data_IF_570966498306
#
_entry.id   IF_570966498306
#
_cell.length_a   1.000
_cell.length_b   1.000
_cell.length_c   1.000
_cell.angle_alpha   90.00
_cell.angle_beta   90.00
_cell.angle_gamma   90.00
#
_symmetry.space_group_name_H-M   'P 1'
#
loop_
_entity.id
_entity.type
_entity.pdbx_description
1 polymer ?
#
# COMPACT_ATOMS: atom_id res chain seq x y z
N UNK A 1 23.22 63.04 -58.67
CA UNK A 1 24.37 63.19 -59.30
C UNK A 1 25.29 63.05 -58.14
N UNK A 2 26.73 62.41 -57.85
CA UNK A 2 27.19 61.42 -58.30
C UNK A 2 27.46 60.50 -57.39
N UNK A 3 28.20 59.90 -56.65
CA UNK A 3 29.43 58.71 -57.69
C UNK A 3 29.35 57.04 -57.03
N UNK A 4 28.76 56.45 -58.07
CA UNK A 4 28.95 54.64 -58.54
C UNK A 4 29.62 54.05 -57.80
N UNK A 5 29.10 53.07 -57.65
CA UNK A 5 29.99 51.42 -57.38
C UNK A 5 31.48 51.29 -56.62
N UNK A 6 30.89 50.21 -56.03
CA UNK A 6 32.01 48.78 -55.85
C UNK A 6 31.39 47.58 -55.78
N UNK A 7 31.57 46.49 -55.78
CA UNK A 7 30.90 45.18 -55.22
C UNK A 7 31.97 44.17 -55.63
N UNK A 8 32.47 43.31 -54.66
CA UNK A 8 32.96 42.28 -54.62
C UNK A 8 31.55 41.19 -53.55
N UNK A 9 32.26 40.16 -54.45
CA UNK A 9 31.59 38.99 -54.31
C UNK A 9 32.26 37.87 -53.13
N UNK A 10 31.97 37.72 -52.50
CA UNK A 10 32.99 36.47 -51.35
C UNK A 10 31.87 35.59 -50.60
N UNK A 11 31.92 34.45 -50.95
CA UNK A 11 31.04 33.34 -49.98
C UNK A 11 31.42 32.56 -48.62
N UNK A 12 30.21 32.80 -48.02
CA UNK A 12 30.39 32.24 -45.98
C UNK A 12 29.89 30.68 -46.66
N UNK A 13 30.34 29.65 -46.29
CA UNK A 13 29.62 28.32 -45.77
C UNK A 13 28.47 28.61 -44.52
N UNK A 14 27.77 27.57 -45.18
CA UNK A 14 26.69 27.59 -43.56
C UNK A 14 27.41 26.74 -43.26
N UNK A 15 27.48 26.81 -41.30
CA UNK A 15 28.30 25.86 -40.36
C UNK A 15 27.45 24.95 -39.76
N UNK A 16 27.21 23.91 -40.33
CA UNK A 16 26.86 22.59 -40.11
C UNK A 16 27.19 21.98 -38.55
N UNK A 17 26.69 22.66 -37.72
CA UNK A 17 27.96 22.29 -36.32
C UNK A 17 27.53 20.88 -35.89
N UNK A 18 28.49 19.69 -36.21
CA UNK A 18 28.46 18.66 -36.07
C UNK A 18 29.17 18.19 -34.44
N UNK A 19 28.08 17.99 -33.69
CA UNK A 19 29.08 17.64 -32.46
C UNK A 19 29.78 16.51 -32.22
N UNK A 20 31.07 16.73 -32.17
CA UNK A 20 32.26 15.46 -32.60
C UNK A 20 32.16 15.11 -30.46
N UNK A 21 31.55 13.65 -30.48
CA UNK A 21 32.01 13.14 -29.46
C UNK A 21 33.26 12.97 -29.37
N UNK A 22 33.69 13.20 -28.26
CA UNK A 22 35.67 13.04 -27.60
C UNK A 22 35.27 11.42 -27.19
N UNK A 23 35.82 10.49 -28.47
CA UNK A 23 36.63 9.08 -27.33
C UNK A 23 37.83 9.46 -27.19
N UNK A 24 38.08 9.13 -25.72
CA UNK A 24 39.70 8.44 -25.52
C UNK A 24 40.47 7.73 -26.31
N UNK A 25 40.84 7.81 -27.73
CA UNK A 25 41.68 6.41 -28.22
C UNK A 25 43.06 6.34 -27.96
N UNK A 26 43.34 5.36 -26.70
CA UNK A 26 44.27 5.24 -26.19
C UNK A 26 44.97 3.71 -26.10
N UNK A 27 44.85 3.11 -26.83
CA UNK A 27 46.09 1.57 -27.31
C UNK A 27 45.61 1.22 -28.31
N UNK A 28 46.74 1.08 -29.27
CA UNK A 28 46.99 0.58 -30.72
C UNK A 28 47.31 -1.01 -31.29
N UNK A 29 46.52 -1.85 -31.81
CA UNK A 29 47.30 -2.67 -31.67
C UNK A 29 46.24 -3.16 -33.51
N UNK A 30 47.47 -2.48 -34.88
CA UNK A 30 46.66 -2.79 -35.64
C UNK A 30 47.05 -3.79 -36.73
N UNK A 31 46.58 -5.08 -36.55
CA UNK A 31 46.33 -6.12 -37.75
C UNK A 31 45.10 -6.42 -38.02
N UNK A 32 44.54 -7.04 -38.77
CA UNK A 32 43.34 -7.70 -39.28
C UNK A 32 42.14 -6.66 -39.24
N UNK A 33 41.73 -6.02 -40.88
CA UNK A 33 40.29 -5.65 -40.83
C UNK A 33 39.69 -6.83 -41.41
N UNK A 34 39.31 -7.47 -40.44
CA UNK A 34 38.03 -8.56 -40.80
C UNK A 34 36.82 -8.21 -40.11
N UNK A 35 35.44 -9.05 -40.96
CA UNK A 35 34.14 -8.24 -40.22
C UNK A 35 34.13 -9.87 -39.14
N UNK A 36 34.91 -9.36 -37.76
CA UNK A 36 34.02 -10.34 -37.00
C UNK A 36 33.63 -9.40 -35.94
N UNK A 37 32.72 -9.88 -35.92
CA UNK A 37 31.69 -8.90 -34.73
C UNK A 37 32.14 -8.59 -33.51
N UNK A 38 32.19 -7.24 -33.15
CA UNK A 38 32.81 -6.98 -31.89
C UNK A 38 31.73 -7.66 -31.02
N UNK A 39 32.51 -8.73 -29.72
CA UNK A 39 32.13 -9.00 -28.60
C UNK A 39 30.80 -8.06 -28.33
N UNK A 40 29.62 -8.34 -27.47
CA UNK A 40 28.39 -7.33 -26.96
C UNK A 40 29.25 -7.02 -25.74
N UNK A 41 29.22 -5.77 -25.51
CA UNK A 41 29.41 -4.72 -24.35
C UNK A 41 29.00 -5.50 -22.79
N UNK A 42 29.64 -5.87 -21.95
CA UNK A 42 29.57 -5.66 -20.27
C UNK A 42 29.07 -4.29 -20.22
N UNK A 43 27.69 -3.92 -19.62
CA UNK A 43 26.99 -2.85 -19.13
C UNK A 43 26.31 -2.98 -17.82
N UNK A 44 26.27 -1.51 -17.03
CA UNK A 44 25.10 -1.41 -15.96
C UNK A 44 23.84 -1.85 -16.63
N UNK A 45 22.93 -2.10 -15.77
CA UNK A 45 21.42 -2.43 -16.10
C UNK A 45 20.99 -0.70 -16.77
N UNK A 46 21.21 0.32 -15.92
CA UNK A 46 20.54 1.41 -16.02
C UNK A 46 21.47 1.83 -18.27
N UNK A 47 22.78 1.92 -17.79
CA UNK A 47 23.37 2.03 -19.63
C UNK A 47 22.80 0.92 -20.70
N UNK A 48 22.45 0.02 -20.01
CA UNK A 48 21.67 -0.98 -20.76
C UNK A 48 19.91 -0.63 -21.19
N UNK A 49 19.14 0.16 -20.13
CA UNK A 49 18.40 1.01 -20.52
C UNK A 49 18.14 1.80 -21.54
N UNK A 50 19.29 2.59 -21.47
CA UNK A 50 19.38 3.79 -22.35
C UNK A 50 19.81 2.88 -23.71
N UNK A 51 20.65 2.72 -23.75
CA UNK A 51 21.30 1.48 -25.18
C UNK A 51 20.11 1.07 -25.81
N UNK A 52 18.83 0.25 -25.52
CA UNK A 52 17.60 -0.26 -25.81
C UNK A 52 17.13 0.89 -25.90
N UNK A 53 16.77 1.95 -25.94
CA UNK A 53 15.92 2.74 -25.92
C UNK A 53 16.83 3.83 -27.64
N UNK A 54 17.56 3.88 -27.63
CA UNK A 54 18.43 4.20 -28.69
C UNK A 54 19.02 3.29 -29.92
N UNK A 55 18.71 2.05 -29.47
CA UNK A 55 18.31 1.20 -30.40
C UNK A 55 17.02 0.68 -30.64
N UNK A 56 15.95 0.77 -30.26
CA UNK A 56 14.39 0.83 -30.63
C UNK A 56 14.02 1.82 -31.90
N UNK A 57 14.95 2.93 -31.74
CA UNK A 57 14.68 4.13 -32.55
C UNK A 57 15.32 3.87 -33.60
N UNK A 58 16.37 3.32 -33.60
CA UNK A 58 17.52 2.76 -34.64
C UNK A 58 17.21 1.51 -35.94
N UNK A 59 16.55 0.58 -35.01
CA UNK A 59 16.21 -0.63 -35.63
C UNK A 59 14.81 -0.24 -36.39
N UNK A 60 13.68 0.28 -35.59
CA UNK A 60 12.51 0.29 -35.97
C UNK A 60 11.80 -0.44 -36.38
N UNK A 61 10.93 -1.07 -37.10
CA UNK A 61 9.71 -2.26 -37.42
C UNK A 61 10.70 -3.85 -36.93
N UNK A 62 11.81 -3.70 -37.09
CA UNK A 62 12.68 -4.93 -37.01
C UNK A 62 13.18 -5.40 -35.73
N UNK A 63 12.90 -4.18 -34.66
CA UNK A 63 12.96 -4.06 -33.32
C UNK A 63 12.06 -5.01 -32.42
N UNK A 64 12.42 -6.05 -31.90
CA UNK A 64 11.33 -7.00 -31.16
C UNK A 64 11.87 -6.95 -30.07
N UNK A 65 11.98 -6.21 -29.19
CA UNK A 65 11.72 -6.14 -27.99
C UNK A 65 13.14 -5.73 -27.48
N UNK A 66 13.61 -6.20 -25.91
CA UNK A 66 15.50 -5.95 -25.37
C UNK A 66 14.70 -6.66 -24.12
N UNK A 67 16.11 -7.30 -23.22
CA UNK A 67 16.02 -7.41 -22.17
C UNK A 67 17.45 -7.18 -21.61
N UNK A 68 17.87 -7.03 -20.28
CA UNK A 68 19.23 -7.20 -19.35
C UNK A 68 19.58 -8.36 -19.21
N UNK A 69 20.44 -9.49 -19.68
CA UNK A 69 20.74 -10.61 -19.30
C UNK A 69 21.67 -10.26 -17.89
N UNK A 70 21.58 -10.29 -16.64
CA UNK A 70 22.19 -10.18 -15.78
C UNK A 70 23.81 -10.72 -15.18
N UNK A 71 23.53 -11.92 -15.93
CA UNK A 71 24.55 -13.48 -15.13
C UNK A 71 25.60 -13.22 -16.39
N UNK A 72 25.54 -12.00 -17.70
CA UNK A 72 26.47 -11.93 -18.24
C UNK A 72 26.80 -10.31 -18.41
N UNK A 73 25.75 -9.78 -17.93
CA UNK A 73 25.84 -7.78 -17.66
C UNK A 73 25.40 -7.53 -19.28
N UNK A 74 24.61 -7.96 -20.25
CA UNK A 74 24.79 -7.72 -21.20
C UNK A 74 23.35 -7.00 -21.61
N UNK A 75 23.06 -6.47 -22.69
CA UNK A 75 21.67 -6.20 -23.23
C UNK A 75 21.96 -6.91 -24.89
N UNK A 76 20.62 -7.25 -24.01
CA UNK A 76 19.83 -8.40 -25.40
C UNK A 76 19.06 -7.94 -26.39
N UNK A 77 19.12 -7.38 -27.66
CA UNK A 77 18.40 -7.11 -28.46
C UNK A 77 17.70 -8.20 -29.21
N UNK A 78 16.09 -8.40 -29.30
CA UNK A 78 15.70 -9.32 -30.27
C UNK A 78 15.65 -8.36 -31.64
N UNK A 79 15.76 -8.81 -32.61
CA UNK A 79 15.36 -8.42 -33.81
C UNK A 79 14.67 -9.43 -34.63
N UNK A 80 13.50 -9.36 -35.70
CA UNK A 80 12.76 -10.03 -36.46
C UNK A 80 13.73 -10.08 -37.73
N UNK A 81 14.21 -11.50 -38.00
CA UNK A 81 14.73 -11.73 -39.75
C UNK A 81 13.82 -11.15 -40.39
N UNK A 82 15.16 -10.60 -41.33
CA UNK A 82 14.62 -9.86 -43.46
C UNK A 82 15.66 -9.84 -43.54
N UNK A 83 15.43 -9.05 -45.12
CA UNK A 83 16.46 -8.61 -46.06
C UNK A 83 17.43 -8.09 -45.60
N UNK A 84 17.43 -7.11 -44.51
CA UNK A 84 18.35 -5.92 -44.09
C UNK A 84 19.05 -6.23 -42.66
N UNK A 85 19.86 -7.66 -43.68
CA UNK A 85 21.16 -7.78 -42.65
C UNK A 85 22.32 -6.63 -42.16
N UNK A 86 21.99 -5.49 -42.06
CA UNK A 86 22.88 -4.25 -41.59
C UNK A 86 21.74 -3.49 -40.21
N UNK A 87 20.35 -4.22 -40.25
CA UNK A 87 19.94 -3.79 -38.47
C UNK A 87 21.01 -4.45 -37.61
N UNK A 88 21.22 -6.30 -37.92
CA UNK A 88 22.06 -6.45 -37.12
C UNK A 88 23.18 -5.82 -36.64
N UNK A 89 23.83 -5.82 -37.96
CA UNK A 89 25.25 -5.64 -38.07
C UNK A 89 25.55 -4.02 -36.72
N UNK A 90 24.62 -3.06 -37.30
CA UNK A 90 24.52 -2.10 -36.20
C UNK A 90 23.83 -2.08 -34.60
N UNK A 91 23.26 -3.16 -34.49
CA UNK A 91 23.04 -3.67 -33.30
C UNK A 91 24.45 -4.21 -32.25
N UNK A 92 24.76 -4.81 -33.30
CA UNK A 92 26.45 -5.60 -32.82
C UNK A 92 27.70 -4.78 -32.19
N UNK A 93 27.54 -3.60 -33.75
CA UNK A 93 28.04 -2.77 -33.25
C UNK A 93 28.10 -1.39 -32.42
N UNK A 94 26.58 -1.54 -31.78
CA UNK A 94 26.34 -1.06 -31.25
C UNK A 94 26.61 -1.53 -29.49
N UNK A 95 27.11 -2.27 -29.67
CA UNK A 95 27.26 -3.90 -28.59
C UNK A 95 26.57 -4.51 -27.93
N UNK A 96 25.25 -4.47 -28.83
CA UNK A 96 24.37 -5.22 -28.33
C UNK A 96 24.30 -6.70 -28.65
N UNK A 97 24.13 -7.70 -27.59
CA UNK A 97 24.06 -8.99 -27.76
C UNK A 97 22.57 -9.36 -29.38
N UNK A 98 22.54 -9.44 -29.89
CA UNK A 98 21.62 -9.69 -30.56
C UNK A 98 21.13 -10.94 -31.08
N UNK A 99 19.94 -11.32 -30.48
CA UNK A 99 19.07 -12.60 -31.22
C UNK A 99 17.88 -12.00 -32.17
N UNK A 100 17.93 -13.27 -33.20
CA UNK A 100 16.41 -13.12 -34.18
C UNK A 100 15.44 -13.82 -33.22
N UNK A 101 14.60 -13.35 -33.48
CA UNK A 101 12.93 -14.29 -33.13
C UNK A 101 12.34 -14.03 -33.62
N UNK A 102 10.90 -14.44 -33.98
CA UNK A 102 9.81 -15.06 -34.85
C UNK A 102 8.62 -13.73 -34.75
N UNK A 103 8.30 -13.50 -33.53
CA UNK A 103 6.96 -12.66 -33.57
C UNK A 103 7.78 -11.22 -33.28
N UNK A 104 7.17 -10.05 -34.14
CA UNK A 104 7.52 -8.64 -34.25
C UNK A 104 6.53 -7.65 -32.87
N UNK A 105 7.01 -6.41 -32.03
CA UNK A 105 6.31 -5.99 -31.57
C UNK A 105 5.16 -5.50 -31.91
N UNK A 106 4.79 -5.47 -33.53
CA UNK A 106 3.33 -5.22 -33.74
C UNK A 106 2.33 -6.38 -33.57
N UNK A 107 3.41 -7.55 -33.96
CA UNK A 107 2.06 -9.19 -33.94
C UNK A 107 1.66 -9.26 -32.62
N UNK A 108 2.72 -9.08 -31.54
CA UNK A 108 2.57 -9.22 -30.26
C UNK A 108 1.62 -8.32 -29.26
N UNK A 109 1.65 -6.94 -29.82
CA UNK A 109 0.18 -5.80 -30.18
C UNK A 109 -0.52 -6.65 -30.53
N UNK A 110 -1.05 -6.96 -31.60
CA UNK A 110 -2.45 -7.25 -31.97
C UNK A 110 -2.69 -8.65 -31.23
N UNK A 111 -2.17 -9.66 -31.05
CA UNK A 111 -2.01 -11.01 -29.98
C UNK A 111 -2.94 -10.14 -29.12
N UNK A 112 -1.75 -9.20 -27.86
CA UNK A 112 -2.48 -8.33 -26.86
C UNK A 112 -3.85 -7.93 -27.29
N UNK A 113 -4.46 -7.35 -28.38
CA UNK A 113 -5.33 -6.54 -28.40
C UNK A 113 -6.25 -7.97 -28.63
N UNK A 114 -6.03 -9.10 -29.00
CA UNK A 114 -7.23 -10.13 -29.59
C UNK A 114 -7.73 -11.01 -27.83
N UNK A 115 -6.39 -10.85 -26.98
CA UNK A 115 -6.43 -10.85 -25.33
C UNK A 115 -7.52 -10.06 -24.66
N UNK A 116 -7.35 -8.66 -25.09
CA UNK A 116 -8.27 -7.99 -24.55
C UNK A 116 -9.60 -7.87 -25.23
N UNK A 117 -9.24 -8.57 -25.79
CA UNK A 117 -11.00 -8.27 -26.90
C UNK A 117 -11.51 -9.55 -26.62
N UNK A 118 -11.33 -10.82 -26.29
CA UNK A 118 -11.72 -11.74 -25.58
C UNK A 118 -11.51 -12.42 -24.24
N UNK A 119 -10.87 -12.25 -23.69
CA UNK A 119 -10.26 -12.59 -22.51
C UNK A 119 -10.07 -11.68 -21.55
N UNK A 120 -10.85 -10.46 -21.46
CA UNK A 120 -10.27 -9.11 -20.00
C UNK A 120 -11.87 -9.95 -19.27
N UNK A 121 -10.73 -10.84 -18.49
CA UNK A 121 -11.45 -11.46 -16.94
C UNK A 121 -11.00 -11.19 -16.17
N UNK A 122 -11.67 -11.01 -14.85
CA UNK A 122 -11.42 -10.59 -13.54
C UNK A 122 -9.92 -11.68 -12.92
N UNK A 123 -9.49 -11.64 -12.89
CA UNK A 123 -7.97 -12.19 -12.44
C UNK A 123 -6.95 -12.64 -13.46
N UNK A 124 -7.30 -12.10 -14.38
CA UNK A 124 -5.92 -12.20 -15.37
C UNK A 124 -5.36 -10.62 -15.74
N UNK A 125 -4.20 -11.20 -16.16
CA UNK A 125 -3.47 -10.16 -16.56
C UNK A 125 -2.37 -10.50 -18.36
N UNK A 126 -1.50 -9.72 -18.64
CA UNK A 126 -0.73 -9.84 -20.05
C UNK A 126 0.08 -8.98 -19.92
N UNK A 127 1.71 -9.37 -20.34
CA UNK A 127 2.79 -8.76 -20.60
C UNK A 127 3.65 -9.36 -21.76
N UNK A 128 4.31 -8.49 -22.69
CA UNK A 128 5.23 -9.14 -23.70
C UNK A 128 6.56 -9.64 -22.47
N UNK A 129 6.94 -10.80 -23.09
CA UNK A 129 8.19 -11.41 -22.25
C UNK A 129 9.08 -11.60 -23.37
N UNK A 130 10.02 -10.50 -23.53
CA UNK A 130 11.27 -10.00 -24.68
C UNK A 130 12.28 -11.18 -24.46
N UNK A 131 12.44 -12.34 -23.25
CA UNK A 131 12.98 -13.52 -23.15
C UNK A 131 12.40 -14.70 -23.87
N UNK A 132 11.25 -15.12 -23.69
CA UNK A 132 10.25 -15.81 -24.90
C UNK A 132 10.16 -15.59 -26.13
N UNK A 133 9.98 -13.73 -25.70
CA UNK A 133 9.43 -13.07 -27.51
C UNK A 133 8.16 -13.54 -27.66
N UNK A 134 7.47 -13.79 -26.34
CA UNK A 134 6.19 -14.16 -26.26
C UNK A 134 4.86 -13.17 -25.34
N UNK A 135 3.99 -13.57 -25.55
CA UNK A 135 2.58 -12.80 -24.51
C UNK A 135 2.84 -13.54 -23.49
N UNK A 136 3.27 -13.46 -22.05
CA UNK A 136 3.10 -14.20 -20.82
C UNK A 136 1.77 -13.56 -20.81
N UNK A 137 0.31 -14.42 -20.71
CA UNK A 137 -1.11 -14.40 -19.94
C UNK A 137 -0.66 -14.81 -18.70
N UNK A 138 -1.17 -14.28 -17.25
CA UNK A 138 -0.97 -15.02 -16.19
C UNK A 138 -2.58 -14.93 -15.37
N UNK A 139 -3.06 -16.16 -15.30
CA UNK A 139 -3.93 -16.35 -14.57
C UNK A 139 -3.89 -16.16 -12.86
N UNK A 140 -4.87 -15.60 -12.62
CA UNK A 140 -5.02 -15.82 -11.05
C UNK A 140 -5.52 -16.77 -10.33
N UNK A 141 -5.45 -17.80 -9.12
CA UNK A 141 -6.06 -18.66 -8.36
C UNK A 141 -7.68 -18.86 -8.55
N UNK A 142 -8.65 -17.53 -9.21
CA UNK A 142 -9.83 -17.26 -9.06
C UNK A 142 -10.12 -17.37 -10.40
N UNK A 143 -9.74 -17.80 -11.36
CA UNK A 143 -9.95 -18.15 -12.98
C UNK A 143 -10.09 -19.64 -13.10
N UNK A 144 -11.09 -19.79 -13.11
CA UNK A 144 -11.44 -21.36 -12.51
C UNK A 144 -13.11 -21.75 -13.77
N UNK A 145 -13.02 -23.11 -14.30
CA UNK A 145 -13.81 -23.43 -15.15
C UNK A 145 -14.16 -22.75 -15.97
N UNK A 146 -15.27 -22.08 -16.94
CA UNK A 146 -15.68 -21.58 -17.55
C UNK A 146 -14.69 -20.45 -17.90
N UNK A 147 -14.69 -19.45 -17.43
CA UNK A 147 -13.75 -18.58 -17.27
C UNK A 147 -12.01 -18.92 -17.94
N UNK A 148 -11.56 -20.07 -17.33
CA UNK A 148 -10.24 -20.58 -17.72
C UNK A 148 -10.14 -21.24 -18.74
N UNK A 149 -11.70 -21.72 -19.19
CA UNK A 149 -11.57 -22.50 -20.95
C UNK A 149 -11.80 -21.57 -22.02
N UNK A 150 -12.89 -20.28 -21.35
CA UNK A 150 -12.77 -19.49 -22.34
C UNK A 150 -11.45 -18.78 -22.58
N UNK A 151 -10.10 -18.53 -21.27
CA UNK A 151 -8.72 -18.15 -21.33
C UNK A 151 -7.70 -18.39 -22.54
N UNK A 152 -7.89 -20.12 -22.06
CA UNK A 152 -7.05 -20.94 -22.81
C UNK A 152 -7.20 -21.37 -23.97
N UNK A 153 -8.62 -21.19 -24.77
CA UNK A 153 -9.45 -20.81 -26.18
C UNK A 153 -8.86 -19.78 -26.87
N UNK A 154 -8.55 -18.96 -25.90
CA UNK A 154 -8.22 -17.24 -26.45
C UNK A 154 -6.83 -17.56 -27.20
N UNK A 155 -5.74 -17.81 -25.81
CA UNK A 155 -4.27 -18.05 -25.31
C UNK A 155 -4.08 -19.07 -26.84
N UNK A 156 -4.49 -20.17 -26.64
CA UNK A 156 -4.66 -20.99 -28.35
C UNK A 156 -5.07 -20.58 -29.87
N UNK A 157 -6.00 -20.11 -30.26
CA UNK A 157 -6.21 -18.93 -30.65
C UNK A 157 -5.32 -18.19 -31.35
N UNK A 158 -4.49 -17.65 -30.93
CA UNK A 158 -3.39 -17.09 -31.25
C UNK A 158 -1.96 -17.96 -31.87
N UNK A 159 -2.30 -19.21 -31.90
CA UNK A 159 -0.98 -19.79 -31.93
C UNK A 159 0.00 -20.36 -30.84
N UNK A 160 0.55 -21.36 -30.69
CA UNK A 160 1.50 -21.43 -29.91
C UNK A 160 3.06 -21.07 -30.09
N UNK A 161 3.20 -20.35 -31.25
CA UNK A 161 4.19 -19.39 -30.97
C UNK A 161 3.92 -17.84 -30.47
N UNK A 162 2.52 -17.40 -29.98
CA UNK A 162 2.65 -16.17 -30.07
C UNK A 162 2.43 -15.80 -28.41
N UNK A 163 2.22 -16.68 -27.90
CA UNK A 163 1.37 -16.16 -26.31
C UNK A 163 1.86 -18.14 -25.29
N UNK A 164 1.74 -18.27 -24.25
CA UNK A 164 2.00 -18.70 -22.89
C UNK A 164 0.98 -18.69 -21.53
N UNK A 165 0.07 -19.31 -21.50
CA UNK A 165 -0.35 -19.21 -20.25
C UNK A 165 -0.03 -19.65 -18.53
N UNK A 166 -0.04 -18.98 -17.81
CA UNK A 166 0.56 -19.69 -16.45
C UNK A 166 -0.26 -19.12 -15.30
N UNK A 167 -0.41 -19.78 -14.15
CA UNK A 167 -1.71 -19.82 -13.16
C UNK A 167 -0.69 -19.29 -11.93
N UNK A 168 -1.00 -18.06 -11.22
CA UNK A 168 -0.44 -17.38 -10.12
C UNK A 168 -0.85 -18.45 -8.71
N UNK A 169 -0.85 -18.50 -7.58
CA UNK A 169 -0.99 -18.95 -6.41
C UNK A 169 -1.87 -18.17 -5.47
N UNK A 170 -1.54 -16.91 -5.50
CA UNK A 170 -2.95 -16.13 -5.17
C UNK A 170 -3.59 -15.33 -6.30
N UNK A 171 -4.12 -14.78 -5.60
CA UNK A 171 -5.23 -13.60 -6.32
C UNK A 171 -5.11 -12.24 -6.95
N UNK A 172 -4.94 -11.84 -7.82
CA UNK A 172 -4.75 -10.24 -8.43
C UNK A 172 -5.53 -9.21 -7.46
N UNK A 173 -5.18 -8.35 -6.92
CA UNK A 173 -5.94 -7.11 -5.81
C UNK A 173 -5.10 -6.18 -5.86
N UNK A 174 -5.95 -4.94 -5.74
CA UNK A 174 -5.14 -3.56 -5.36
C UNK A 174 -4.94 -4.00 -4.27
N UNK A 175 -3.25 -3.21 -3.48
CA UNK A 175 -2.65 -3.20 -2.25
C UNK A 175 -3.66 -2.21 -1.42
N UNK A 176 -4.40 -3.08 -0.34
CA UNK A 176 -5.03 -1.87 0.27
C UNK A 176 -3.95 -1.30 1.41
N UNK A 177 -3.72 -0.08 1.70
CA UNK A 177 -3.42 0.84 2.53
C UNK A 177 -3.85 1.37 3.43
N UNK A 178 -3.15 2.24 4.23
CA UNK A 178 -3.45 3.38 5.27
C UNK A 178 -4.21 4.60 4.73
N UNK A 179 -5.79 4.55 5.29
CA UNK A 179 -6.64 5.68 4.26
C UNK A 179 -7.38 5.21 3.48
N UNK A 180 -7.32 4.01 2.67
CA UNK A 180 -8.25 3.31 1.72
C UNK A 180 -9.43 2.56 2.39
N UNK A 181 -10.88 2.85 1.30
CA UNK A 181 -12.00 2.71 1.79
C UNK A 181 -11.77 0.72 1.78
N UNK A 182 -12.82 0.75 2.98
CA UNK A 182 -13.02 -0.54 3.53
C UNK A 182 -14.97 -0.45 3.51
N UNK A 183 -15.09 -1.88 3.39
CA UNK A 183 -16.80 -1.78 3.34
C UNK A 183 -17.78 -3.30 3.92
N UNK A 184 -18.40 -3.05 4.52
CA UNK A 184 -19.17 -4.10 5.17
C UNK A 184 -20.46 -3.80 5.69
N UNK A 185 -21.38 -4.78 5.44
CA UNK A 185 -22.97 -4.46 5.37
C UNK A 185 -23.74 -3.19 5.29
N UNK A 186 -23.20 -1.90 4.24
CA UNK A 186 -23.26 -1.36 4.07
C UNK A 186 -22.83 0.23 4.89
N UNK A 187 -22.02 -0.03 5.56
CA UNK A 187 -21.44 0.56 6.35
C UNK A 187 -20.07 0.64 5.16
N UNK A 188 -19.45 2.03 5.47
CA UNK A 188 -17.92 2.57 4.83
C UNK A 188 -17.14 2.94 6.25
N UNK A 189 -15.76 2.29 6.43
CA UNK A 189 -14.54 2.52 7.13
C UNK A 189 -13.23 2.62 6.63
N UNK A 190 -12.61 3.39 7.03
CA UNK A 190 -10.99 3.16 6.44
C UNK A 190 -10.06 2.24 7.08
N UNK A 191 -8.97 1.74 6.03
CA UNK A 191 -8.25 0.90 6.35
C UNK A 191 -7.00 1.97 7.68
N UNK A 192 -6.61 1.47 8.53
CA UNK A 192 -5.68 2.27 9.70
C UNK A 192 -4.32 2.14 9.02
N UNK A 193 -3.51 0.96 9.43
CA UNK A 193 -2.33 0.68 9.18
C UNK A 193 -2.29 -0.84 8.50
N UNK A 194 -1.72 -1.12 7.83
CA UNK A 194 -1.45 -2.86 7.65
C UNK A 194 -0.08 -2.98 8.43
N UNK A 195 -0.18 -4.22 9.09
CA UNK A 195 0.41 -4.76 10.33
C UNK A 195 0.60 -6.39 10.12
N UNK A 196 2.30 -7.17 11.03
CA UNK A 196 1.94 -8.13 10.77
C UNK A 196 1.48 -8.73 12.21
N UNK A 197 0.09 -9.61 12.44
CA UNK A 197 -0.24 -9.61 13.40
C UNK A 197 0.31 -10.76 14.01
N UNK A 198 0.25 -11.39 16.06
CA UNK A 198 0.67 -12.04 16.38
C UNK A 198 1.24 -12.94 16.06
N UNK A 199 0.34 -13.86 15.11
CA UNK A 199 0.65 -15.28 14.59
C UNK A 199 1.51 -15.27 13.38
N UNK A 200 1.81 -13.76 12.92
CA UNK A 200 2.74 -14.02 11.90
C UNK A 200 1.39 -13.48 10.22
N UNK A 201 0.10 -13.26 10.30
CA UNK A 201 -1.11 -13.34 9.42
C UNK A 201 -0.46 -11.88 8.91
N UNK A 202 -0.65 -11.41 7.99
CA UNK A 202 -0.36 -10.37 7.63
C UNK A 202 -2.28 -9.41 7.72
N UNK A 203 -2.48 -8.50 8.46
CA UNK A 203 -3.54 -7.58 9.04
C UNK A 203 -3.21 -6.21 8.60
N UNK A 204 -4.99 -5.23 9.07
CA UNK A 204 -4.51 -4.28 8.99
C UNK A 204 -5.24 -4.20 10.94
N UNK A 205 -4.82 -2.56 11.25
CA UNK A 205 -5.72 -1.46 11.61
C UNK A 205 -6.92 -1.04 11.61
N UNK A 206 -7.87 -0.84 12.15
CA UNK A 206 -8.86 0.14 11.78
C UNK A 206 -9.77 0.19 13.33
N UNK A 207 -10.87 1.08 13.35
CA UNK A 207 -11.35 1.54 14.04
C UNK A 207 -12.30 0.21 14.60
N UNK A 208 -12.55 0.84 16.04
CA UNK A 208 -12.92 -0.66 17.00
C UNK A 208 -14.71 -1.01 16.90
N UNK A 209 -15.28 0.65 16.72
CA UNK A 209 -16.70 0.36 16.13
C UNK A 209 -16.86 0.55 14.44
N UNK A 210 -15.77 0.29 13.43
CA UNK A 210 -15.95 -0.66 12.75
C UNK A 210 -15.72 -2.25 13.13
N UNK A 211 -15.22 -2.39 13.52
CA UNK A 211 -14.81 -4.18 13.84
C UNK A 211 -15.76 -4.98 14.63
N UNK A 212 -16.33 -4.34 15.17
CA UNK A 212 -17.98 -4.53 16.16
C UNK A 212 -19.30 -4.50 15.45
N UNK A 213 -19.23 -3.49 14.15
CA UNK A 213 -20.01 -3.70 13.23
C UNK A 213 -20.48 -4.09 11.95
N UNK A 214 -19.40 -5.36 11.79
CA UNK A 214 -19.21 -6.08 10.65
C UNK A 214 -18.04 -7.16 11.40
N UNK A 215 -18.23 -8.45 11.00
CA UNK A 215 -17.21 -9.31 11.44
C UNK A 215 -15.97 -9.76 9.53
N UNK A 216 -16.44 -9.06 8.45
CA UNK A 216 -16.18 -9.38 7.56
C UNK A 216 -15.66 -7.78 6.48
N UNK A 217 -15.03 -7.62 5.83
CA UNK A 217 -14.76 -6.07 5.33
C UNK A 217 -13.96 -6.95 4.08
N UNK A 218 -14.35 -6.34 2.81
CA UNK A 218 -14.32 -5.73 1.54
C UNK A 218 -13.24 -4.39 1.17
N UNK A 219 -12.23 -4.46 0.66
CA UNK A 219 -11.65 -3.46 -0.13
C UNK A 219 -12.73 -2.45 -1.26
N UNK A 220 -13.56 -3.36 -1.60
CA UNK A 220 -14.91 -2.31 -2.71
C UNK A 220 -16.40 -2.41 -2.60
N UNK A 221 -17.28 -1.72 -2.85
CA UNK A 221 -18.32 -1.27 -2.37
C UNK A 221 -19.34 -2.92 -3.20
N UNK A 222 -20.02 -3.14 -2.15
CA UNK A 222 -20.40 -4.53 -2.89
C UNK A 222 -19.34 -5.59 -2.82
N UNK A 223 -18.35 -5.49 -2.37
CA UNK A 223 -17.12 -6.96 -3.19
C UNK A 223 -17.36 -7.79 -2.21
N UNK A 224 -16.80 -9.43 -2.41
CA UNK A 224 -16.42 -10.28 -1.79
C UNK A 224 -15.51 -9.45 -0.33
N UNK A 225 -15.66 -10.21 0.93
CA UNK A 225 -14.60 -10.13 2.29
C UNK A 225 -13.51 -10.55 1.37
N UNK A 226 -12.46 -9.67 1.54
CA UNK A 226 -10.85 -10.26 1.62
C UNK A 226 -10.11 -10.08 3.10
N UNK A 227 -10.97 -9.83 4.03
CA UNK A 227 -10.25 -9.87 5.55
C UNK A 227 -11.68 -10.02 6.54
N UNK A 228 -11.38 -10.58 7.77
CA UNK A 228 -11.87 -11.13 8.93
C UNK A 228 -11.43 -10.57 9.88
N UNK A 229 -12.34 -9.89 10.71
CA UNK A 229 -12.16 -9.17 12.36
C UNK A 229 -11.87 -10.27 13.08
N UNK A 230 -11.00 -9.79 13.86
CA UNK A 230 -10.11 -10.28 14.77
C UNK A 230 -11.21 -10.05 16.23
N UNK A 231 -12.05 -10.86 16.28
CA UNK A 231 -12.99 -10.83 17.16
C UNK A 231 -12.64 -10.41 19.05
N UNK A 232 -11.80 -11.54 18.84
CA UNK A 232 -11.13 -10.70 20.39
C UNK A 232 -10.50 -10.05 20.95
N UNK A 233 -9.88 -8.74 19.87
CA UNK A 233 -9.56 -7.25 20.17
C UNK A 233 -9.75 -6.92 19.87
N UNK A 234 -11.06 -6.40 18.96
CA UNK A 234 -12.34 -5.47 18.56
C UNK A 234 -12.31 -4.85 19.66
N UNK A 235 -12.27 -3.98 20.00
CA UNK A 235 -12.32 -3.18 21.50
C UNK A 235 -13.33 -1.84 21.13
N UNK A 236 -14.78 -1.68 21.44
CA UNK A 236 -15.34 -0.64 21.20
C UNK A 236 -16.81 -0.62 22.18
N UNK A 237 -17.56 0.07 22.61
CA UNK A 237 -16.71 1.34 23.45
C UNK A 237 -16.08 0.57 24.61
N UNK A 238 -15.51 1.45 25.29
CA UNK A 238 -14.07 1.13 26.85
C UNK A 238 -13.15 1.78 26.60
N UNK A 239 -11.86 1.13 26.75
CA UNK A 239 -10.67 0.86 26.56
C UNK A 239 -10.15 1.52 25.71
N UNK A 240 -10.73 1.51 24.84
CA UNK A 240 -10.53 2.07 23.10
C UNK A 240 -11.15 1.92 22.22
N UNK A 241 -10.55 2.19 21.04
CA UNK A 241 -11.52 2.07 19.72
C UNK A 241 -10.72 1.70 18.18
N UNK A 242 -10.32 0.20 18.73
CA UNK A 242 -9.49 -0.62 17.75
C UNK A 242 -9.74 -1.74 17.19
N UNK A 243 -9.51 -2.51 16.10
CA UNK A 243 -9.86 -3.39 16.05
C UNK A 243 -8.67 -3.96 15.17
N UNK A 244 -8.19 -5.17 15.24
CA UNK A 244 -7.33 -5.83 14.27
C UNK A 244 -8.47 -6.62 12.96
N UNK A 245 -8.06 -6.59 11.88
CA UNK A 245 -8.54 -7.39 10.89
C UNK A 245 -7.40 -8.41 10.00
N UNK A 246 -7.57 -9.75 9.70
CA UNK A 246 -6.62 -9.97 9.23
C UNK A 246 -6.85 -10.21 8.23
N UNK A 247 -6.38 -10.46 6.74
CA UNK A 247 -6.33 -11.01 5.54
C UNK A 247 -6.98 -12.44 5.04
N UNK A 248 -7.94 -12.42 4.57
CA UNK A 248 -8.34 -14.16 4.38
C UNK A 248 -7.41 -14.82 3.36
N UNK A 249 -6.64 -14.11 2.70
CA UNK A 249 -5.37 -14.46 1.85
C UNK A 249 -3.81 -14.62 2.69
N UNK A 250 -3.64 -15.86 3.26
CA UNK A 250 -1.88 -15.45 3.41
C UNK A 250 -0.87 -14.93 2.69
N UNK A 251 -1.46 -15.16 1.85
CA UNK A 251 0.17 -14.98 0.60
C UNK A 251 -0.22 -12.69 0.22
N UNK A 252 -1.49 -11.83 0.74
CA UNK A 252 -1.75 -10.84 0.85
C UNK A 252 -0.35 -9.89 1.25
N UNK A 253 0.36 -9.20 0.30
CA UNK A 253 1.41 -8.49 0.74
C UNK A 253 0.76 -6.90 0.75
N UNK A 254 1.07 -7.23 1.99
CA UNK A 254 0.74 -6.02 3.07
C UNK A 254 1.88 -4.81 3.72
N UNK A 255 2.02 -4.10 2.58
CA UNK A 255 3.45 -3.30 3.26
C UNK A 255 2.07 -1.57 4.04
N UNK A 256 3.14 -1.85 5.17
CA UNK A 256 2.84 -0.29 5.86
C UNK A 256 3.38 0.62 5.53
N UNK A 257 1.98 1.28 4.77
CA UNK A 257 2.12 2.89 4.02
C UNK A 257 0.37 3.06 3.95
N UNK A 258 0.75 4.54 4.09
CA UNK A 258 -0.80 5.46 3.66
C UNK A 258 -0.50 5.50 2.37
N UNK A 259 -1.60 5.56 1.90
CA UNK A 259 -2.00 5.83 0.05
C UNK A 259 -2.54 7.24 0.01
N UNK A 260 -1.92 7.90 -0.39
CA UNK A 260 -2.46 9.61 -0.61
C UNK A 260 -3.04 9.95 -2.11
N UNK A 261 -3.12 8.91 -2.67
CA UNK A 261 -4.01 8.73 -4.00
C UNK A 261 -3.08 8.66 -5.30
N UNK A 262 -1.91 9.44 -4.78
CA UNK A 262 -0.83 9.63 -5.96
C UNK A 262 0.03 9.40 -5.97
N UNK A 263 0.48 8.82 -4.61
CA UNK A 263 1.89 8.31 -3.71
C UNK A 263 1.03 7.69 -2.24
N UNK A 264 2.59 7.28 -2.01
CA UNK A 264 2.02 6.44 -0.84
C UNK A 264 3.52 6.87 0.27
N UNK A 265 3.03 6.72 1.68
CA UNK A 265 3.86 7.25 2.82
C UNK A 265 4.40 6.48 3.08
N UNK A 266 5.59 5.87 3.54
CA UNK A 266 6.07 4.40 4.54
C UNK A 266 6.08 4.58 5.77
N UNK A 267 5.43 3.63 6.18
CA UNK A 267 5.10 3.85 7.81
C UNK A 267 6.35 2.32 8.32
N UNK A 268 6.97 3.51 8.82
CA UNK A 268 8.06 2.78 9.56
C UNK A 268 8.44 2.05 10.72
N UNK A 269 7.27 3.49 11.81
CA UNK A 269 7.50 2.21 13.09
C UNK A 269 5.82 3.81 14.05
N UNK A 270 5.54 2.71 14.70
CA UNK A 270 5.01 3.75 15.86
C UNK A 270 5.30 4.77 17.03
N UNK A 271 4.70 6.01 17.19
CA UNK A 271 4.88 6.84 17.79
C UNK A 271 3.86 7.62 18.55
N UNK A 272 4.41 7.65 20.26
CA UNK A 272 3.54 8.43 21.02
C UNK A 272 3.17 10.13 20.43
N UNK A 273 1.63 10.83 20.78
CA UNK A 273 1.53 11.38 20.89
C UNK A 273 1.97 12.67 21.46
N UNK A 274 2.23 13.60 21.04
CA UNK A 274 2.49 14.96 21.63
C UNK A 274 1.87 16.22 21.29
N UNK A 275 1.05 17.34 22.22
CA UNK A 275 0.39 17.92 22.33
C UNK A 275 1.55 19.49 21.48
N UNK A 276 0.80 20.00 20.27
CA UNK A 276 1.80 20.43 19.47
C UNK A 276 1.96 19.45 18.05
N UNK A 277 2.33 18.34 18.24
CA UNK A 277 2.49 17.66 16.86
C UNK A 277 1.77 17.72 15.87
N UNK A 278 2.28 18.28 15.18
CA UNK A 278 1.43 18.45 13.45
C UNK A 278 1.35 16.90 12.78
N UNK A 279 0.35 16.53 12.44
CA UNK A 279 -0.11 15.19 12.11
C UNK A 279 -0.87 15.96 10.84
N UNK A 280 -1.22 14.61 10.28
CA UNK A 280 -1.97 13.87 8.91
C UNK A 280 -2.78 13.23 8.76
N UNK A 281 -4.06 12.72 8.97
CA UNK A 281 -5.01 12.12 9.21
C UNK A 281 -5.39 11.63 7.00
N UNK A 282 -5.03 10.54 6.85
CA UNK A 282 -5.36 9.81 5.81
C UNK A 282 -7.04 8.83 6.25
N UNK A 283 -7.91 9.27 5.41
CA UNK A 283 -9.46 8.88 5.25
C UNK A 283 -10.12 8.30 4.34
N UNK A 284 -11.15 7.87 4.00
CA UNK A 284 -11.77 7.49 2.28
C UNK A 284 -12.56 8.51 2.04
N UNK A 285 -13.41 9.07 3.42
CA UNK A 285 -14.54 9.70 2.61
C UNK A 285 -13.60 11.23 2.47
N UNK A 286 -12.90 11.68 3.20
CA UNK A 286 -12.37 13.40 3.20
C UNK A 286 -10.84 13.25 2.23
N UNK A 287 -10.19 12.04 2.42
CA UNK A 287 -9.08 12.05 2.00
C UNK A 287 -7.70 12.66 3.10
N UNK A 288 -6.97 13.34 2.54
CA UNK A 288 -5.49 13.86 3.42
C UNK A 288 -6.31 15.16 4.14
N UNK A 289 -5.98 15.14 5.37
CA UNK A 289 -6.18 16.58 5.76
C UNK A 289 -4.85 16.78 6.64
N UNK A 290 -4.43 17.78 7.66
CA UNK A 290 -3.75 18.09 8.60
C UNK A 290 -3.91 18.99 9.69
N UNK A 291 -3.52 19.24 10.89
CA UNK A 291 -3.76 19.53 11.72
C UNK A 291 -2.89 19.39 12.51
N UNK A 292 -2.79 19.69 14.53
CA UNK A 292 -2.09 19.54 15.41
C UNK A 292 -2.85 19.03 16.92
N UNK A 293 -2.20 18.03 17.40
CA UNK A 293 -2.81 17.36 18.47
C UNK A 293 -2.80 18.47 19.91
N UNK A 294 -4.40 18.83 19.84
CA UNK A 294 -4.30 19.51 20.96
C UNK A 294 -4.57 18.83 22.51
N UNK A 295 -4.69 17.81 22.59
CA UNK A 295 -4.54 16.75 23.94
C UNK A 295 -4.65 15.45 23.82
N UNK A 296 -4.03 14.76 25.28
CA UNK A 296 -4.02 13.54 24.97
C UNK A 296 -5.05 12.77 26.21
N UNK A 297 -5.02 11.67 26.35
CA UNK A 297 -5.63 10.72 27.22
C UNK A 297 -7.27 11.37 27.57
N UNK A 298 -7.90 11.90 26.08
CA UNK A 298 -8.96 12.46 25.87
C UNK A 298 -10.40 11.58 26.22
N UNK A 299 -11.14 11.86 26.85
CA UNK A 299 -12.83 11.16 27.66
C UNK A 299 -13.53 11.66 26.30
N UNK A 300 -14.43 10.62 25.83
CA UNK A 300 -15.35 10.55 24.69
C UNK A 300 -16.23 9.87 25.26
N UNK A 301 -17.68 10.50 25.42
CA UNK A 301 -18.80 9.97 25.31
C UNK A 301 -19.61 9.96 24.10
N UNK A 302 -19.43 8.55 23.44
CA UNK A 302 -20.33 8.67 22.26
C UNK A 302 -21.71 7.72 22.49
N UNK A 303 -22.99 7.37 21.99
CA UNK A 303 -24.15 7.07 21.92
C UNK A 303 -24.15 6.20 22.74
N UNK A 304 -23.01 5.22 22.07
CA UNK A 304 -22.83 3.71 21.90
C UNK A 304 -21.61 3.47 23.75
N UNK A 305 -21.58 4.66 23.88
CA UNK A 305 -20.52 4.24 25.32
C UNK A 305 -19.40 4.91 25.51
N UNK A 306 -18.95 5.48 26.77
CA UNK A 306 -17.74 5.99 27.09
C UNK A 306 -16.49 5.92 26.62
N UNK A 307 -15.29 6.04 25.75
CA UNK A 307 -13.91 5.74 25.30
C UNK A 307 -13.08 6.66 26.00
N UNK A 308 -11.97 6.37 26.88
CA UNK A 308 -10.98 7.09 27.41
C UNK A 308 -9.85 6.77 26.47
N UNK A 309 -8.84 8.24 26.92
CA UNK A 309 -7.23 7.18 26.03
C UNK A 309 -7.01 8.30 25.26
N UNK A 310 -7.74 8.44 24.60
CA UNK A 310 -7.66 9.13 22.82
C UNK A 310 -6.60 10.43 22.83
N UNK A 311 -6.45 10.80 22.07
CA UNK A 311 -5.88 11.33 21.31
C UNK A 311 -6.91 13.16 20.35
N UNK A 312 -6.75 14.06 21.37
CA UNK A 312 -7.33 14.80 20.71
C UNK A 312 -6.87 16.04 19.22
N UNK A 313 -7.41 16.12 18.20
CA UNK A 313 -7.05 17.47 17.23
C UNK A 313 -8.17 18.13 16.59
N UNK A 314 -7.26 19.11 16.33
CA UNK A 314 -8.49 19.82 15.12
C UNK A 314 -8.00 19.74 13.75
N UNK A 315 -7.89 17.90 13.47
CA UNK A 315 -7.32 17.63 12.35
C UNK A 315 -9.10 17.25 11.67
N UNK A 316 -9.54 17.59 10.97
CA UNK A 316 -11.19 17.54 10.91
C UNK A 316 -11.31 16.24 10.00
N UNK A 317 -12.48 15.40 9.88
CA UNK A 317 -12.97 13.87 9.62
C UNK A 317 -14.68 13.68 9.44
N UNK A 318 -14.76 13.06 8.27
CA UNK A 318 -16.51 12.77 8.63
C UNK A 318 -16.74 11.57 8.29
N UNK A 319 -18.22 10.83 8.38
CA UNK A 319 -18.14 9.79 8.15
C UNK A 319 -17.68 8.83 7.43
N UNK A 320 -17.01 7.59 7.57
CA UNK A 320 -16.19 6.80 6.38
C UNK A 320 -14.47 7.11 7.07
N UNK A 321 -14.46 8.41 7.27
CA UNK A 321 -12.69 7.98 7.75
C UNK A 321 -12.81 7.68 9.12
N UNK A 322 -13.53 6.69 9.82
CA UNK A 322 -12.91 5.91 10.62
C UNK A 322 -12.26 4.87 10.69
N UNK A 323 -11.38 4.44 11.36
CA UNK A 323 -10.42 3.92 11.48
C UNK A 323 -9.35 4.37 10.47
N UNK A 324 -9.53 5.40 9.54
CA UNK A 324 -8.20 5.86 8.72
C UNK A 324 -6.90 6.49 9.85
N UNK A 325 -6.27 6.26 8.90
CA UNK A 325 -4.20 6.76 9.64
C UNK A 325 -4.17 8.07 9.98
N UNK A 326 -3.98 8.33 11.31
CA UNK A 326 -3.05 9.78 12.02
C UNK A 326 -1.49 8.95 11.48
N UNK A 327 -0.49 10.01 11.09
CA UNK A 327 0.66 9.88 11.01
C UNK A 327 1.11 11.18 11.09
N UNK A 328 2.79 11.22 11.19
CA UNK A 328 4.02 12.31 10.52
C UNK A 328 4.26 12.30 9.48
N UNK A 329 4.85 13.38 8.50
CA UNK A 329 5.37 13.43 7.49
C UNK A 329 6.39 12.69 7.06
N UNK A 330 7.34 12.10 8.14
CA UNK A 330 8.53 11.52 8.20
C UNK A 330 7.96 10.16 8.37
N UNK A 331 7.16 9.21 7.98
CA UNK A 331 6.35 7.97 8.16
C UNK A 331 6.20 7.42 10.08
N UNK A 332 6.00 8.61 10.52
CA UNK A 332 5.41 7.45 12.46
C UNK A 332 3.92 7.40 12.39
N UNK A 333 3.21 6.09 12.56
CA UNK A 333 2.02 6.00 12.86
C UNK A 333 1.91 6.43 14.11
N UNK A 334 0.95 7.22 14.40
CA UNK A 334 0.16 8.06 15.65
C UNK A 334 -1.13 7.29 16.22
N UNK A 335 -1.89 7.44 15.12
CA UNK A 335 -3.63 6.85 15.89
C UNK A 335 -4.20 6.43 14.64
N UNK A 336 -5.51 6.08 14.94
CA UNK A 336 -6.44 5.78 14.08
C UNK A 336 -7.92 7.11 14.57
N UNK A 337 -8.16 6.59 13.48
CA UNK A 337 -9.67 7.47 13.65
C UNK A 337 -11.08 7.13 14.12
N UNK A 338 -11.49 7.81 15.35
CA UNK A 338 -12.28 7.15 16.50
C UNK A 338 -13.68 7.98 15.68
N UNK A 339 -13.40 8.91 16.01
CA UNK A 339 -14.77 10.10 15.93
C UNK A 339 -14.90 11.45 16.00
N UNK A 340 -15.46 12.34 15.36
CA UNK A 340 -15.45 13.54 16.36
C UNK A 340 -16.74 15.05 16.47
N UNK A 341 -15.92 16.07 16.24
CA UNK A 341 -17.71 16.94 16.14
C UNK A 341 -17.18 17.67 14.79
N UNK A 342 -18.19 18.41 14.43
CA UNK A 342 -17.93 18.73 13.23
C UNK A 342 -17.91 18.90 11.73
N UNK A 343 -17.43 19.23 10.71
CA UNK A 343 -16.81 18.71 9.28
C UNK A 343 -16.05 19.26 8.63
N UNK A 344 -15.39 18.81 7.51
CA UNK A 344 -14.31 19.54 6.92
C UNK A 344 -14.92 21.10 6.28
N UNK A 345 -15.31 21.54 6.16
CA UNK A 345 -16.06 22.83 6.01
C UNK A 345 -16.05 23.95 7.05
N UNK A 346 -16.88 23.14 8.20
CA UNK A 346 -16.06 24.51 9.31
C UNK A 346 -15.27 24.15 10.39
N UNK A 347 -14.80 22.95 10.42
CA UNK A 347 -13.97 22.61 11.33
C UNK A 347 -14.18 22.15 12.68
N UNK A 348 -13.53 21.35 13.68
CA UNK A 348 -14.52 21.11 14.86
C UNK A 348 -12.96 20.36 15.50
N UNK A 349 -13.46 19.38 16.31
CA UNK A 349 -12.63 18.37 17.27
C UNK A 349 -12.66 16.87 16.77
N UNK A 350 -11.57 16.23 16.64
CA UNK A 350 -11.31 14.63 15.94
C UNK A 350 -10.36 14.00 17.25
N UNK A 351 -11.04 13.05 17.43
CA UNK A 351 -10.58 11.90 18.51
C UNK A 351 -9.95 10.84 18.19
N UNK A 352 -8.66 10.70 17.91
CA UNK A 352 -7.83 8.98 17.30
C UNK A 352 -7.35 8.36 18.96
N UNK A 353 -7.33 6.86 18.46
CA UNK A 353 -7.29 6.22 19.44
C UNK A 353 -5.71 5.87 18.88
N UNK A 354 -4.88 6.11 19.98
CA UNK A 354 -3.12 6.04 19.98
C UNK A 354 -3.29 4.68 19.33
N UNK A 355 -1.90 4.27 18.21
CA UNK A 355 -1.84 3.37 17.45
C UNK A 355 -0.57 2.35 18.34
N UNK A 356 0.04 3.02 19.13
CA UNK A 356 0.59 2.63 20.12
C UNK A 356 -0.03 1.02 21.32
N UNK A 357 -1.38 1.51 21.29
CA UNK A 357 -2.08 0.80 22.57
C UNK A 357 -2.54 -0.07 21.52
N UNK A 358 -3.37 0.15 20.41
CA UNK A 358 -3.67 -1.09 19.55
C UNK A 358 -2.55 -1.87 19.33
N UNK A 359 -1.52 -1.82 18.82
CA UNK A 359 -0.35 -2.25 18.91
C UNK A 359 -0.02 -3.70 19.64
N UNK A 360 0.27 -2.68 20.92
CA UNK A 360 0.49 -3.72 22.46
C UNK A 360 -0.77 -4.38 22.64
N UNK A 361 -1.70 -4.15 22.85
CA UNK A 361 -3.45 -4.78 23.24
C UNK A 361 -3.38 -5.98 21.70
N UNK A 362 -3.30 -6.11 20.93
CA UNK A 362 -3.79 -6.95 19.47
C UNK A 362 -1.86 -8.04 19.65
N UNK A 363 -0.69 -7.59 20.23
CA UNK A 363 -0.13 -7.63 19.70
C UNK A 363 0.57 -8.01 18.47
N UNK A 364 0.21 -6.95 17.50
CA UNK A 364 0.38 -7.03 16.30
C UNK A 364 1.56 -5.54 16.19
N UNK A 365 2.56 -6.06 15.05
CA UNK A 365 3.41 -5.16 14.69
C UNK A 365 3.77 -4.26 13.07
N UNK A 366 4.36 -2.89 13.20
CA UNK A 366 4.23 -2.34 12.05
C UNK A 366 5.98 -2.52 11.17
N UNK A 367 5.61 -2.41 9.98
CA UNK A 367 6.63 -2.81 8.92
C UNK A 367 6.96 -4.18 8.78
N UNK A 368 8.06 -4.60 7.71
CA UNK A 368 8.36 -5.80 7.40
C UNK A 368 9.33 -6.28 8.22
N UNK A 369 8.78 -6.98 9.78
CA UNK A 369 9.44 -8.21 10.36
C UNK A 369 10.63 -7.57 10.85
N UNK A 370 10.82 -6.29 11.46
CA UNK A 370 11.77 -5.66 11.91
C UNK A 370 11.79 -5.64 13.65
N UNK A 371 12.70 -6.52 14.56
CA UNK A 371 12.65 -6.40 15.87
C UNK A 371 12.56 -4.90 16.59
N UNK A 372 11.07 -5.22 17.50
CA UNK A 372 10.91 -3.90 18.38
C UNK A 372 12.25 -4.32 19.02
N UNK A 373 13.17 -3.34 19.09
CA UNK A 373 14.31 -3.10 19.71
C UNK A 373 13.77 -2.87 21.59
N UNK A 374 14.45 -3.53 22.15
CA UNK A 374 14.19 -3.71 23.80
C UNK A 374 15.16 -1.92 24.39
N UNK A 375 13.82 -1.15 24.56
CA UNK A 375 14.30 0.18 24.78
C UNK A 375 13.93 0.15 26.34
N UNK A 376 14.85 -0.35 26.91
CA UNK A 376 14.77 -0.40 28.84
C UNK A 376 14.71 0.92 29.30
N UNK A 377 13.70 0.87 30.37
CA UNK A 377 13.92 2.30 31.23
C UNK A 377 15.29 3.10 31.38
N UNK A 378 15.55 4.25 31.46
CA UNK A 378 16.50 4.86 31.73
C UNK A 378 16.90 6.47 31.93
N UNK A 379 16.37 6.59 33.06
CA UNK A 379 16.46 7.75 34.61
C UNK A 379 16.70 9.47 33.42
N UNK A 380 15.99 10.19 34.26
CA UNK A 380 15.98 11.44 34.47
C UNK A 380 17.18 12.60 33.73
N UNK A 381 16.33 13.93 33.60
CA UNK A 381 17.70 14.88 32.86
C UNK A 381 18.68 15.05 33.96
N UNK A 382 19.41 15.25 33.11
CA UNK A 382 21.04 15.58 33.44
C UNK A 382 20.72 17.40 33.88
N UNK A 383 21.84 17.75 34.96
CA UNK A 383 21.79 19.29 35.24
C UNK A 383 23.13 19.10 36.05
N UNK A 384 23.93 20.15 35.57
CA UNK A 384 24.96 20.82 36.25
C UNK A 384 26.39 20.34 36.27
N UNK A 385 27.02 21.01 35.59
CA UNK A 385 29.13 20.82 35.37
C UNK A 385 28.94 21.75 36.87
N UNK A 386 29.47 21.20 37.39
CA UNK A 386 30.65 21.90 38.68
C UNK A 386 31.32 20.78 39.09
N UNK A 387 32.88 20.94 39.38
CA UNK A 387 33.95 20.72 39.75
C UNK A 387 34.43 21.07 41.36
N UNK A 388 34.85 20.48 42.31
CA UNK A 388 35.17 21.02 43.46
C UNK A 388 35.44 19.38 44.57
N UNK A 389 36.69 19.38 44.92
CA UNK A 389 37.21 18.41 45.64
C UNK A 389 37.29 18.55 47.16
N UNK A 390 36.67 17.98 48.10
CA UNK A 390 37.10 18.14 49.42
C UNK A 390 36.54 17.12 50.52
N UNK A 391 37.44 17.15 51.35
CA UNK A 391 37.55 15.67 52.44
C UNK A 391 36.82 16.32 53.84
N UNK A 392 36.06 15.77 54.91
CA UNK A 392 36.69 14.64 55.82
C UNK A 392 35.42 13.88 56.37
N UNK A 393 36.25 13.25 57.34
CA UNK A 393 35.26 12.07 58.10
C UNK A 393 34.03 12.42 58.82
N UNK A 394 33.27 11.47 59.06
CA UNK A 394 32.27 11.51 59.77
C UNK A 394 31.54 10.42 60.38
N UNK A 395 31.80 9.95 61.10
CA UNK A 395 31.46 8.18 61.87
C UNK A 395 29.87 8.45 63.25
N UNK A 396 29.08 7.71 62.67
CA UNK A 396 27.61 7.72 63.78
C UNK A 396 26.56 6.47 63.39
N UNK A 397 27.17 5.36 64.52
CA UNK A 397 26.01 4.38 64.74
C UNK A 397 25.32 4.98 65.69
N UNK A 398 24.20 4.22 65.63
CA UNK A 398 23.29 3.98 66.81
C UNK A 398 21.82 3.06 66.03
N UNK A 399 21.13 2.37 67.03
CA UNK A 399 20.42 1.50 66.59
C UNK A 399 18.51 2.26 66.64
N UNK A 400 17.70 1.15 66.17
CA UNK A 400 16.28 1.22 65.80
C UNK A 400 15.41 0.66 65.60
N UNK A 401 15.49 -0.55 66.38
CA UNK A 401 14.70 -1.68 66.36
C UNK A 401 12.94 -1.34 66.92
N UNK A 402 11.90 -1.78 65.75
CA UNK A 402 10.93 -1.86 66.06
C UNK A 402 10.06 -2.91 65.27
N UNK A 403 9.67 -3.98 65.78
CA UNK A 403 8.54 -4.89 65.66
C UNK A 403 7.47 -4.78 66.22
N UNK A 404 6.24 -4.76 65.49
CA UNK A 404 5.04 -5.39 66.12
C UNK A 404 3.79 -5.60 65.08
N UNK A 405 3.06 -6.56 65.62
CA UNK A 405 1.97 -7.60 64.70
C UNK A 405 0.41 -6.96 64.93
N UNK A 406 0.05 -7.28 63.46
CA UNK A 406 -1.61 -7.09 63.75
C UNK A 406 -2.44 -8.05 62.66
N UNK A 407 -2.77 -9.17 62.93
CA UNK A 407 -3.40 -9.77 62.35
C UNK A 407 -5.06 -9.52 62.77
N UNK A 408 -5.65 -9.80 61.92
CA UNK A 408 -7.38 -9.31 61.70
C UNK A 408 -8.23 -10.29 60.83
N UNK A 409 -8.40 -11.60 61.75
CA UNK A 409 -9.78 -11.96 60.64
C UNK A 409 -10.97 -11.19 61.32
N UNK A 410 -12.11 -11.41 60.98
CA UNK A 410 -13.47 -12.00 60.45
C UNK A 410 -14.09 -12.42 59.68
N UNK A 411 -15.88 -12.93 60.03
CA UNK A 411 -16.48 -12.91 59.10
C UNK A 411 -17.94 -12.95 59.20
N UNK A 412 -18.97 -12.65 58.20
CA UNK A 412 -19.93 -11.97 57.83
C UNK A 412 -20.76 -12.47 56.80
N UNK A 413 -20.83 -13.68 56.94
CA UNK A 413 -22.47 -14.22 56.12
C UNK A 413 -23.62 -13.96 56.77
N UNK A 414 -24.50 -13.35 55.52
CA UNK A 414 -25.80 -12.83 55.73
C UNK A 414 -27.19 -12.82 54.52
N UNK A 415 -27.78 -14.35 54.82
CA UNK A 415 -28.95 -14.59 54.50
C UNK A 415 -30.50 -14.06 54.83
N UNK A 416 -31.83 -13.48 54.24
CA UNK A 416 -32.46 -13.52 54.09
C UNK A 416 -33.54 -13.24 53.03
N UNK A 417 -34.58 -13.67 52.92
CA UNK A 417 -35.70 -13.36 51.82
C UNK A 417 -36.54 -12.50 51.90
N UNK A 418 -37.15 -12.29 50.80
CA UNK A 418 -38.33 -11.11 51.02
C UNK A 418 -39.19 -11.66 49.68
N UNK A 419 -40.46 -12.18 49.47
CA UNK A 419 -41.23 -12.36 48.55
C UNK A 419 -42.65 -11.27 49.09
N UNK A 420 -43.07 -11.09 47.42
CA UNK A 420 -44.20 -10.23 47.65
C UNK A 420 -44.83 -10.37 46.21
N UNK A 421 -46.05 -11.06 45.76
CA UNK A 421 -46.86 -10.98 44.85
C UNK A 421 -47.90 -9.35 45.39
N UNK A 422 -48.02 -9.13 44.35
CA UNK A 422 -49.25 -8.65 43.79
C UNK A 422 -50.02 -8.25 42.41
N UNK A 423 -51.49 -8.40 42.25
CA UNK A 423 -51.71 -8.19 41.11
C UNK A 423 -52.56 -7.22 40.91
N UNK A 424 -52.73 -6.75 39.45
CA UNK A 424 -53.35 -5.69 38.95
C UNK A 424 -53.73 -5.79 37.23
N UNK A 425 -54.75 -6.06 37.03
CA UNK A 425 -55.14 -5.91 35.68
C UNK A 425 -56.10 -4.91 35.66
N UNK A 426 -55.88 -4.42 33.91
CA UNK A 426 -56.88 -3.49 32.83
C UNK A 426 -56.58 -3.92 31.75
N UNK A 427 -57.94 -4.25 31.12
CA UNK A 427 -58.02 -4.32 29.52
C UNK A 427 -58.87 -2.71 28.61
N UNK A 428 -58.43 -2.59 28.06
CA UNK A 428 -59.21 -2.13 26.79
C UNK A 428 -58.89 -2.06 25.68
N UNK A 429 -59.60 -2.40 24.57
CA UNK A 429 -59.09 -2.90 22.90
C UNK A 429 -58.98 -1.51 22.26
N UNK A 430 -58.32 -1.87 20.86
CA UNK A 430 -57.96 -0.87 20.05
C UNK A 430 -57.65 -1.13 18.85
N UNK A 431 -58.47 -2.24 18.39
CA UNK A 431 -58.41 -2.73 16.02
C UNK A 431 -57.32 -2.12 15.44
N UNK A 432 -57.09 -3.32 14.71
CA UNK A 432 -56.82 -3.35 13.35
C UNK A 432 -56.99 -4.28 12.18
N UNK A 433 -57.88 -3.54 10.89
CA UNK A 433 -58.43 -4.77 10.16
C UNK A 433 -57.62 -5.58 8.65
N UNK A 434 -57.94 -6.17 8.47
CA UNK A 434 -57.22 -6.58 7.35
C UNK A 434 -57.20 -6.08 5.82
N UNK A 435 -56.42 -5.64 5.13
CA UNK A 435 -56.52 -6.30 3.41
C UNK A 435 -55.08 -7.01 3.24
N UNK A 436 -55.64 -7.33 2.04
CA UNK A 436 -54.24 -7.98 1.14
C UNK A 436 -54.57 -7.99 -0.27
N UNK A 437 -52.97 -8.04 -1.39
CA UNK A 437 -52.99 -7.95 -2.63
C UNK A 437 -52.96 -6.60 -3.16
N UNK A 438 -51.79 -6.33 -4.11
CA UNK A 438 -51.47 -5.59 -4.83
C UNK A 438 -51.15 -5.68 -6.31
N UNK A 439 -51.62 -6.55 -7.10
CA UNK A 439 -51.54 -7.02 -8.19
C UNK A 439 -51.02 -5.88 -9.83
N UNK A 440 -50.25 -5.87 -10.09
CA UNK A 440 -50.73 -4.82 -11.73
C UNK A 440 -49.56 -6.00 -12.78
N UNK A 441 -50.27 -6.09 -13.66
CA UNK A 441 -49.87 -6.95 -14.77
C UNK A 441 -50.07 -5.98 -15.83
N UNK A 442 -49.70 -5.28 -16.48
CA UNK A 442 -49.57 -4.14 -17.71
C UNK A 442 -49.11 -4.55 -19.01
N UNK A 443 -50.28 -4.99 -19.67
CA UNK A 443 -49.65 -5.41 -21.59
C UNK A 443 -50.77 -4.08 -22.19
N UNK A 444 -50.18 -3.63 -22.69
CA UNK A 444 -50.24 -3.79 -24.46
C UNK A 444 -49.07 -2.99 -25.17
N UNK A 445 -49.43 -3.45 -26.71
CA UNK A 445 -48.49 -2.77 -27.51
C UNK A 445 -49.27 -1.84 -28.51
N UNK A 446 -48.49 -1.03 -29.08
CA UNK A 446 -48.90 -0.25 -30.55
C UNK A 446 -47.32 -0.64 -31.73
#
# INVERSE_FOLDING_TARGET
>A
MPKRKAAIAAGGVAALGAAAILLPQANASQDGASDEAAAPRTLKAADASDLASQLAGLLGDAFAGSYYDADNQQLVVNVVPGDNNNVIVQAKKAGAKVREVDNSLAELDAGAKTLKAKATIPGTSWAVDPRTNKILVTADSTVTGDKWDQLESTVESLGSGMATIKKSQGTFKTFLSGGDAIFAGGARCSAGFNVTAGDGSPAFLTAGHCGVAAAQWSDSQGGAPIATVDAETATFPGTGDFALVKYDDPATQAPSEVNLGNQTVAISQAAEATVGLQVFRMGSTTGLSDGQVLGLNATVNYPEGTVTGLIQTNVCAEPGDSGGSLFTQDGLAIGLTSGGSGDCTVGGETFFQPVTTALEATGATLGAGGAAGDGGAGQDAGAGDEAGAGQDAGAGQDAGAGQDAGAGQDAGAGQEAGAGDDAGAGEDAGLGEEVDMGEQAGRRSH
#
